data_IF_492319020964
#
_entry.id   IF_492319020964
#
_cell.length_a   1.000
_cell.length_b   1.000
_cell.length_c   1.000
_cell.angle_alpha   90.00
_cell.angle_beta   90.00
_cell.angle_gamma   90.00
#
_symmetry.space_group_name_H-M   'P 1'
#
loop_
_entity.id
_entity.type
_entity.pdbx_description
1 polymer ?
#
# COMPACT_ATOMS: atom_id res chain seq x y z
N UNK A 1 -8.39 -38.43 5.84
CA UNK A 1 -9.03 -37.03 5.08
C UNK A 1 -9.30 -36.05 5.60
N UNK A 2 -9.03 -35.06 6.01
CA UNK A 2 -10.10 -33.74 6.03
C UNK A 2 -10.68 -33.12 4.93
N UNK A 3 -12.46 -32.93 5.75
CA UNK A 3 -13.63 -32.83 4.55
C UNK A 3 -12.68 -31.47 3.75
N UNK A 4 -13.36 -31.32 2.48
CA UNK A 4 -13.43 -29.78 2.13
C UNK A 4 -13.80 -28.59 2.98
N UNK A 5 -15.02 -28.50 3.51
CA UNK A 5 -15.45 -28.09 4.39
C UNK A 5 -15.08 -27.32 5.62
N UNK A 6 -14.16 -28.66 6.53
CA UNK A 6 -13.47 -28.63 7.19
C UNK A 6 -11.54 -27.91 7.32
N UNK A 7 -11.89 -27.85 6.20
CA UNK A 7 -10.11 -27.12 5.25
C UNK A 7 -10.71 -25.53 4.73
N UNK A 8 -11.51 -25.66 4.44
CA UNK A 8 -11.88 -23.55 4.28
C UNK A 8 -12.60 -23.42 5.12
N UNK A 9 -13.06 -23.75 6.42
CA UNK A 9 -13.20 -23.46 7.82
C UNK A 9 -11.94 -22.87 8.52
N UNK A 10 -10.50 -24.16 8.22
CA UNK A 10 -9.42 -23.76 9.31
C UNK A 10 -8.93 -22.50 7.91
N UNK A 11 -8.89 -22.33 6.91
CA UNK A 11 -7.99 -21.45 6.15
C UNK A 11 -8.88 -20.03 6.14
N UNK A 12 -9.91 -20.14 6.32
CA UNK A 12 -10.99 -18.46 7.13
C UNK A 12 -10.64 -18.21 8.45
N UNK A 13 -10.18 -18.93 9.28
CA UNK A 13 -9.67 -18.99 10.65
C UNK A 13 -7.95 -18.75 10.41
N UNK A 14 -7.26 -18.86 9.43
CA UNK A 14 -6.00 -18.24 9.35
C UNK A 14 -5.80 -16.92 9.20
N UNK A 15 -6.94 -16.61 8.21
CA UNK A 15 -7.31 -15.07 7.76
C UNK A 15 -7.49 -14.52 8.43
N UNK A 16 -8.66 -14.15 9.67
CA UNK A 16 -8.80 -14.25 10.54
C UNK A 16 -7.34 -13.62 11.59
N UNK A 17 -7.01 -14.21 12.17
CA UNK A 17 -5.77 -14.30 12.82
C UNK A 17 -4.69 -13.57 12.50
N UNK A 18 -4.38 -13.53 10.79
CA UNK A 18 -3.68 -12.69 10.07
C UNK A 18 -3.81 -11.81 10.29
N UNK A 19 -4.87 -11.03 9.86
CA UNK A 19 -5.63 -9.55 9.67
C UNK A 19 -5.52 -9.14 11.18
N UNK A 20 -6.13 -9.64 12.15
CA UNK A 20 -5.95 -9.40 14.14
C UNK A 20 -4.53 -9.22 14.10
N UNK A 21 -3.08 -10.48 14.01
CA UNK A 21 -2.18 -9.64 13.76
C UNK A 21 -1.62 -8.59 13.26
N UNK A 22 -2.06 -8.51 11.89
CA UNK A 22 -2.00 -6.85 11.49
C UNK A 22 -2.16 -6.02 12.08
N UNK A 23 -3.67 -6.13 12.45
CA UNK A 23 -4.00 -4.87 13.62
C UNK A 23 -3.29 -4.15 14.60
N UNK A 24 -2.81 -5.60 15.38
CA UNK A 24 -1.66 -5.36 16.57
C UNK A 24 -0.72 -4.43 16.78
N UNK A 25 -0.12 -5.28 15.53
CA UNK A 25 1.36 -4.83 14.96
C UNK A 25 0.62 -3.50 14.59
N UNK A 26 -0.11 -2.82 14.03
CA UNK A 26 -0.19 -1.03 13.57
C UNK A 26 -0.57 -0.37 15.08
N UNK A 27 -1.46 -1.01 15.78
CA UNK A 27 -1.44 -0.09 17.11
C UNK A 27 -0.18 -0.62 18.34
N UNK A 28 0.79 -1.10 18.17
CA UNK A 28 1.96 -1.14 18.54
C UNK A 28 3.03 -0.24 18.07
N UNK A 29 2.59 -0.06 16.54
CA UNK A 29 3.54 1.00 16.15
C UNK A 29 3.23 2.14 16.02
N UNK A 30 2.04 2.53 16.72
CA UNK A 30 1.23 3.57 17.14
C UNK A 30 1.18 4.24 18.71
N UNK A 31 1.59 3.35 18.91
CA UNK A 31 1.97 3.79 20.97
C UNK A 31 3.46 3.49 21.06
N UNK A 32 4.42 2.82 19.68
CA UNK A 32 5.66 2.96 20.01
C UNK A 32 5.63 4.87 19.49
N UNK A 33 4.84 5.12 18.40
CA UNK A 33 5.09 7.15 18.09
C UNK A 33 4.71 7.66 19.08
N UNK A 34 3.54 7.10 20.08
CA UNK A 34 2.99 8.33 21.53
C UNK A 34 4.50 8.31 22.43
N UNK A 35 4.93 6.77 22.37
CA UNK A 35 6.23 6.76 23.45
C UNK A 35 7.25 7.84 22.65
N UNK A 36 7.86 8.03 21.82
CA UNK A 36 8.41 8.54 21.15
C UNK A 36 8.19 10.26 21.30
N UNK A 37 6.54 10.64 20.97
CA UNK A 37 6.58 11.53 21.48
C UNK A 37 6.69 12.18 22.71
N UNK A 38 6.49 11.26 23.70
CA UNK A 38 5.91 12.07 25.16
C UNK A 38 8.01 11.92 25.39
N UNK A 39 8.71 11.03 25.00
CA UNK A 39 9.97 11.21 24.97
C UNK A 39 10.74 12.47 24.56
N UNK A 40 10.59 12.72 23.29
CA UNK A 40 10.91 14.13 23.39
C UNK A 40 9.86 15.32 23.86
N UNK A 41 9.16 15.63 24.06
CA UNK A 41 8.41 16.58 25.00
C UNK A 41 9.16 16.28 26.09
N UNK A 42 9.74 15.51 26.91
CA UNK A 42 10.58 15.09 28.25
C UNK A 42 11.63 15.89 27.96
N UNK A 43 12.52 15.50 26.98
CA UNK A 43 13.95 16.01 26.65
C UNK A 43 13.56 17.49 26.43
N UNK A 44 12.43 18.09 26.03
CA UNK A 44 12.17 19.44 25.65
C UNK A 44 12.44 20.27 27.56
N UNK A 45 11.28 19.20 27.89
CA UNK A 45 11.15 20.25 29.60
C UNK A 45 12.54 20.24 30.36
N UNK A 46 13.03 18.67 30.43
CA UNK A 46 14.60 18.51 30.69
C UNK A 46 15.49 19.53 30.26
N UNK A 47 15.47 20.25 28.91
CA UNK A 47 16.27 21.13 28.42
C UNK A 47 15.86 22.62 28.75
N UNK A 48 14.58 23.19 29.46
CA UNK A 48 14.10 24.43 29.92
C UNK A 48 13.41 25.00 28.31
N UNK A 49 13.06 24.45 27.01
CA UNK A 49 13.02 24.95 25.81
C UNK A 49 11.20 25.25 26.03
N UNK A 50 10.68 26.68 26.11
CA UNK A 50 9.80 27.19 26.03
C UNK A 50 8.57 26.54 25.39
N UNK A 51 7.78 25.68 26.12
CA UNK A 51 6.15 24.83 25.49
C UNK A 51 5.55 26.31 24.78
N UNK A 52 5.87 26.67 23.36
CA UNK A 52 5.02 27.28 22.96
C UNK A 52 4.83 26.84 21.68
N UNK A 53 3.67 26.11 21.43
CA UNK A 53 3.38 25.52 20.06
C UNK A 53 3.56 24.26 19.60
N UNK A 54 2.09 23.45 20.77
CA UNK A 54 1.67 22.28 20.41
C UNK A 54 -0.10 22.88 19.76
N UNK A 55 -0.10 23.56 18.10
CA UNK A 55 -1.14 23.19 17.69
C UNK A 55 -0.16 22.57 16.41
N UNK A 56 -1.54 21.12 16.65
CA UNK A 56 -1.02 20.04 15.81
C UNK A 56 -1.78 20.85 13.91
N UNK A 57 -0.56 21.82 13.44
CA UNK A 57 -1.02 22.14 12.15
C UNK A 57 -0.61 21.06 11.62
N UNK A 58 -1.30 20.78 10.61
CA UNK A 58 -0.90 19.90 8.80
C UNK A 58 0.16 20.73 8.31
N UNK A 59 1.68 21.11 8.99
CA UNK A 59 2.38 22.08 8.60
C UNK A 59 3.81 21.20 8.59
N UNK A 60 4.80 21.16 7.55
CA UNK A 60 5.87 20.06 7.86
C UNK A 60 6.70 20.68 8.92
N UNK A 61 6.98 19.19 9.71
CA UNK A 61 7.95 18.92 10.15
C UNK A 61 9.39 19.54 9.70
N UNK A 62 9.31 19.41 8.71
CA UNK A 62 11.03 20.89 8.33
C UNK A 62 10.57 21.65 8.50
N UNK A 63 10.16 22.52 9.24
CA UNK A 63 10.80 23.79 9.74
C UNK A 63 11.44 23.88 10.72
N UNK A 64 10.98 23.09 12.02
CA UNK A 64 11.82 23.04 13.26
C UNK A 64 13.61 22.27 12.98
N UNK A 65 13.18 21.11 12.40
CA UNK A 65 14.41 20.96 11.95
C UNK A 65 15.85 21.13 11.00
N UNK A 66 14.87 22.00 10.31
CA UNK A 66 15.85 23.58 9.93
C UNK A 66 16.29 24.49 10.80
N UNK A 67 16.03 25.00 11.39
CA UNK A 67 15.98 25.61 12.48
C UNK A 67 16.76 25.54 13.24
N UNK A 68 17.48 23.87 14.29
CA UNK A 68 18.15 23.78 14.93
C UNK A 68 19.42 23.12 13.91
N UNK A 69 19.48 22.98 12.74
CA UNK A 69 20.31 22.68 11.60
C UNK A 69 21.25 24.25 11.68
N UNK A 70 20.46 24.99 11.16
CA UNK A 70 20.99 26.76 11.14
C UNK A 70 21.67 27.59 12.56
N UNK A 71 20.92 27.25 13.91
CA UNK A 71 21.78 27.71 14.86
C UNK A 71 23.27 26.42 15.22
N UNK A 72 23.24 25.26 14.97
CA UNK A 72 24.15 24.45 15.12
C UNK A 72 25.23 25.05 14.40
N UNK A 73 24.72 25.42 12.75
CA UNK A 73 25.80 26.22 12.03
C UNK A 73 26.31 27.12 12.01
N UNK A 74 25.22 28.57 12.60
CA UNK A 74 25.70 29.51 13.20
C UNK A 74 26.96 28.68 14.72
N UNK A 75 26.87 28.37 15.57
CA UNK A 75 27.28 27.49 16.67
C UNK A 75 28.77 27.64 16.19
N UNK A 76 28.78 26.67 14.96
CA UNK A 76 30.37 26.58 14.71
C UNK A 76 30.94 28.06 13.72
N UNK A 77 30.30 28.28 12.71
CA UNK A 77 31.04 29.61 12.68
C UNK A 77 31.49 30.68 13.61
N UNK A 78 30.60 30.79 14.49
CA UNK A 78 31.07 31.70 15.58
C UNK A 78 32.01 31.01 16.26
N UNK A 79 32.11 29.94 16.54
CA UNK A 79 33.42 29.29 16.80
C UNK A 79 34.37 29.18 16.42
N UNK A 80 34.80 28.97 15.25
CA UNK A 80 35.53 29.31 14.01
C UNK A 80 36.59 30.57 14.27
N UNK A 81 35.64 31.44 13.92
CA UNK A 81 35.34 33.05 14.26
C UNK A 81 36.17 33.70 15.51
N UNK A 82 35.68 32.69 16.36
CA UNK A 82 36.19 33.29 17.87
C UNK A 82 37.95 32.28 18.18
N UNK A 83 38.14 31.51 17.05
CA UNK A 83 39.23 30.38 17.64
C UNK A 83 39.51 29.59 18.48
N UNK A 84 37.58 29.34 18.96
CA UNK A 84 37.63 28.44 20.01
C UNK A 84 37.20 26.63 19.39
N UNK A 85 38.34 25.95 19.46
CA UNK A 85 38.76 24.88 18.58
C UNK A 85 37.86 23.72 19.41
N UNK A 86 37.55 23.99 20.77
CA UNK A 86 36.74 22.82 21.60
C UNK A 86 35.21 23.43 20.84
N UNK A 87 34.73 24.31 21.01
CA UNK A 87 33.20 24.69 20.74
C UNK A 87 32.90 24.54 19.37
N UNK A 88 34.26 24.66 18.09
CA UNK A 88 34.11 23.94 16.67
C UNK A 88 33.57 22.22 16.53
N UNK A 89 34.53 21.71 17.42
CA UNK A 89 34.79 20.00 17.22
C UNK A 89 33.41 19.89 17.98
N UNK A 90 32.57 20.46 19.23
CA UNK A 90 31.16 20.03 19.55
C UNK A 90 30.02 20.57 18.65
N UNK A 91 30.18 21.58 18.21
CA UNK A 91 29.46 22.05 16.94
C UNK A 91 29.17 21.43 15.61
N UNK A 92 30.68 21.07 15.13
CA UNK A 92 30.73 19.59 14.11
C UNK A 92 29.98 18.47 14.34
N UNK A 93 30.09 18.03 15.71
CA UNK A 93 29.67 16.46 15.98
C UNK A 93 28.30 16.52 15.99
N UNK A 94 27.54 17.61 16.48
CA UNK A 94 26.61 17.71 16.37
C UNK A 94 25.29 18.25 15.66
N UNK A 95 26.09 18.54 14.19
CA UNK A 95 25.49 18.42 12.73
C UNK A 95 25.66 17.27 12.24
N UNK A 96 26.78 16.55 12.54
CA UNK A 96 26.92 14.81 11.98
C UNK A 96 25.78 14.29 12.47
N UNK A 97 25.62 14.64 13.98
CA UNK A 97 24.21 13.51 14.39
C UNK A 97 22.88 13.65 13.79
N UNK A 98 23.04 15.17 13.28
CA UNK A 98 21.47 16.43 12.74
C UNK A 98 21.64 15.51 11.47
N UNK A 99 22.66 15.25 10.62
CA UNK A 99 22.55 14.40 9.10
C UNK A 99 21.97 13.06 9.42
N UNK A 100 22.82 12.32 9.99
CA UNK A 100 22.50 10.77 11.01
C UNK A 100 20.87 10.26 11.07
N UNK A 101 20.46 11.30 11.76
CA UNK A 101 19.09 11.09 12.13
C UNK A 101 17.99 11.92 10.74
N UNK A 102 18.61 12.63 10.26
CA UNK A 102 17.65 13.12 8.94
C UNK A 102 17.61 11.43 7.97
N UNK A 103 18.92 11.37 7.95
CA UNK A 103 19.05 10.18 6.78
C UNK A 103 17.91 8.39 7.68
N UNK A 104 18.04 8.00 8.87
CA UNK A 104 17.22 7.36 9.76
C UNK A 104 16.05 7.58 9.27
N UNK A 105 15.25 9.20 9.58
CA UNK A 105 13.63 9.42 9.03
C UNK A 105 13.82 9.34 7.99
N UNK A 106 14.57 9.55 6.61
CA UNK A 106 14.18 9.32 5.56
C UNK A 106 14.15 7.78 4.90
N UNK A 107 15.04 7.08 5.71
CA UNK A 107 14.93 5.65 5.99
C UNK A 107 13.49 5.29 6.27
N UNK A 108 13.04 5.99 7.34
CA UNK A 108 11.77 5.15 8.04
C UNK A 108 10.57 5.03 7.18
N UNK A 109 10.64 6.79 6.80
CA UNK A 109 9.60 7.32 5.36
C UNK A 109 9.67 6.68 4.16
N UNK A 110 10.72 6.25 3.73
CA UNK A 110 10.87 4.92 2.37
C UNK A 110 10.32 3.74 2.60
N UNK A 111 10.79 3.45 4.04
CA UNK A 111 10.25 1.80 4.35
C UNK A 111 8.57 1.81 4.67
N UNK A 112 7.89 2.60 4.74
CA UNK A 112 6.57 3.22 4.64
C UNK A 112 5.78 3.30 3.44
N UNK A 113 6.48 4.10 2.64
CA UNK A 113 5.55 3.82 1.23
C UNK A 113 5.91 2.42 0.73
N UNK A 114 7.41 2.24 0.99
CA UNK A 114 7.34 0.52 0.52
C UNK A 114 6.73 -0.35 0.60
N UNK A 115 6.13 0.00 1.92
CA UNK A 115 4.95 -1.09 2.82
C UNK A 115 3.56 -0.72 1.90
N UNK A 116 3.34 0.76 2.07
CA UNK A 116 2.09 1.08 1.29
C UNK A 116 2.40 0.84 -0.27
N UNK A 117 3.01 0.57 -0.93
CA UNK A 117 2.74 0.04 -2.19
C UNK A 117 2.88 -1.42 -2.48
N UNK A 118 3.15 -2.42 -1.21
CA UNK A 118 3.21 -3.99 -1.11
C UNK A 118 1.46 -3.77 -1.07
N UNK A 119 1.07 -3.26 -0.16
CA UNK A 119 -0.23 -3.07 0.18
C UNK A 119 -1.00 -2.70 -0.98
N UNK A 120 -1.25 -1.89 -1.61
CA UNK A 120 -1.50 -1.70 -2.80
C UNK A 120 -1.27 -2.83 -3.68
N UNK A 121 -0.59 -3.09 -3.95
CA UNK A 121 -0.24 -4.26 -5.00
C UNK A 121 -1.07 -5.29 -4.53
N UNK A 122 -0.71 -5.71 -3.39
CA UNK A 122 -1.56 -6.81 -2.53
C UNK A 122 -3.18 -7.10 -3.17
N UNK A 123 -3.68 -5.61 -2.89
CA UNK A 123 -4.80 -5.27 -2.87
C UNK A 123 -5.52 -5.23 -4.60
N UNK A 124 -4.48 -4.67 -5.20
CA UNK A 124 -4.96 -5.00 -6.58
C UNK A 124 -4.81 -6.43 -7.61
N UNK A 125 -3.72 -7.51 -6.54
CA UNK A 125 -4.02 -9.26 -7.10
C UNK A 125 -5.42 -9.36 -6.61
N UNK A 126 -5.91 -9.10 -5.16
CA UNK A 126 -7.20 -9.57 -4.57
C UNK A 126 -8.36 -9.41 -5.99
N UNK A 127 -8.27 -7.55 -5.77
CA UNK A 127 -9.43 -7.44 -6.99
C UNK A 127 -9.37 -8.27 -8.08
N UNK A 128 -7.76 -8.56 -8.60
CA UNK A 128 -7.75 -9.00 -10.20
C UNK A 128 -8.31 -10.87 -10.08
N UNK A 129 -7.72 -11.56 -8.62
CA UNK A 129 -8.25 -12.82 -8.53
C UNK A 129 -9.79 -13.03 -7.98
N UNK A 130 -10.31 -11.81 -7.72
CA UNK A 130 -12.33 -11.73 -7.54
C UNK A 130 -12.93 -11.46 -8.97
N UNK A 131 -11.81 -10.88 -9.49
CA UNK A 131 -12.53 -10.12 -11.15
C UNK A 131 -11.61 -11.86 -12.05
N UNK A 132 -11.54 -12.11 -11.66
CA UNK A 132 -11.03 -13.23 -12.56
C UNK A 132 -12.14 -14.43 -12.83
N UNK A 133 -12.59 -14.56 -14.09
CA UNK A 133 -14.05 -14.99 -14.44
C UNK A 133 -14.44 -16.31 -14.16
N UNK A 134 -16.05 -16.27 -13.39
CA UNK A 134 -16.60 -17.27 -13.47
C UNK A 134 -16.91 -18.16 -14.96
N UNK A 135 -15.63 -18.55 -15.58
CA UNK A 135 -15.42 -19.53 -16.86
C UNK A 135 -16.20 -20.78 -15.77
N UNK A 136 -17.68 -21.17 -15.43
CA UNK A 136 -18.13 -22.19 -15.57
C UNK A 136 -19.41 -22.26 -15.54
N UNK A 137 -20.19 -21.93 -16.47
CA UNK A 137 -21.29 -22.53 -16.90
C UNK A 137 -22.51 -22.92 -16.00
N UNK A 138 -23.83 -22.12 -15.79
CA UNK A 138 -25.24 -22.64 -16.47
C UNK A 138 -25.88 -21.46 -16.15
N UNK A 139 -25.87 -20.56 -17.66
CA UNK A 139 -27.36 -19.90 -17.86
C UNK A 139 -28.44 -21.16 -18.40
N UNK A 140 -29.47 -21.66 -17.64
CA UNK A 140 -30.48 -22.20 -18.12
C UNK A 140 -31.88 -21.15 -19.24
N UNK A 141 -31.50 -21.34 -20.35
CA UNK A 141 -32.63 -21.95 -21.16
C UNK A 141 -33.06 -20.24 -21.48
N UNK A 142 -33.06 -19.40 -22.83
CA UNK A 142 -34.49 -19.33 -23.60
C UNK A 142 -34.23 -17.71 -24.35
N UNK A 143 -32.68 -17.25 -24.34
CA UNK A 143 -32.55 -16.40 -25.25
C UNK A 143 -32.34 -17.01 -26.22
N UNK A 144 -33.31 -16.02 -27.62
CA UNK A 144 -32.74 -16.72 -29.12
C UNK A 144 -31.24 -16.15 -29.34
N UNK A 145 -30.69 -16.84 -30.21
CA UNK A 145 -29.23 -17.12 -30.48
C UNK A 145 -29.40 -15.28 -31.82
N UNK A 146 -28.51 -14.63 -31.39
CA UNK A 146 -28.05 -13.84 -32.25
C UNK A 146 -26.81 -13.94 -32.74
N UNK A 147 -26.45 -13.12 -33.88
CA UNK A 147 -25.69 -13.49 -35.03
C UNK A 147 -24.04 -12.68 -34.38
N UNK A 148 -24.07 -11.84 -33.31
CA UNK A 148 -22.79 -11.39 -32.34
C UNK A 148 -23.11 -12.80 -31.37
N UNK A 149 -24.01 -13.12 -30.77
CA UNK A 149 -23.30 -14.77 -30.06
C UNK A 149 -22.99 -15.53 -30.38
N UNK A 150 -23.26 -16.25 -31.42
CA UNK A 150 -22.62 -17.05 -32.48
C UNK A 150 -21.45 -16.75 -32.60
N UNK A 151 -20.98 -15.17 -33.38
CA UNK A 151 -19.59 -15.35 -33.30
C UNK A 151 -19.01 -15.31 -32.70
N UNK A 152 -19.22 -14.26 -30.88
CA UNK A 152 -18.47 -14.62 -30.01
C UNK A 152 -18.02 -16.18 -29.43
N UNK A 153 -19.03 -16.67 -29.81
CA UNK A 153 -18.91 -18.56 -28.94
C UNK A 153 -18.07 -18.97 -30.18
N UNK A 154 -18.08 -19.28 -31.38
CA UNK A 154 -17.93 -20.11 -32.49
C UNK A 154 -16.60 -19.32 -32.95
N UNK A 155 -16.57 -18.21 -33.50
CA UNK A 155 -15.67 -17.59 -34.00
C UNK A 155 -15.88 -17.39 -35.06
N UNK A 156 -16.11 -18.55 -36.20
CA UNK A 156 -16.08 -18.79 -37.52
C UNK A 156 -17.19 -19.42 -37.60
N UNK A 157 -17.83 -19.00 -39.02
CA UNK A 157 -19.11 -20.10 -39.29
C UNK A 157 -18.93 -21.11 -39.74
N UNK A 158 -17.34 -21.82 -39.59
CA UNK A 158 -17.14 -23.49 -39.78
C UNK A 158 -17.57 -24.00 -38.53
N UNK A 159 -17.24 -23.65 -37.37
CA UNK A 159 -17.11 -23.82 -35.65
C UNK A 159 -18.83 -23.69 -35.14
N UNK A 160 -19.39 -22.64 -35.71
CA UNK A 160 -20.56 -22.82 -35.63
C UNK A 160 -21.25 -24.58 -36.35
N UNK A 161 -20.76 -24.95 -37.78
CA UNK A 161 -21.83 -25.52 -38.30
C UNK A 161 -20.90 -27.26 -37.61
N UNK A 162 -19.64 -27.11 -37.39
CA UNK A 162 -19.29 -28.62 -36.85
C UNK A 162 -19.92 -28.39 -35.15
N UNK A 163 -20.48 -27.28 -34.34
CA UNK A 163 -20.69 -27.30 -33.13
C UNK A 163 -21.76 -27.87 -32.66
N UNK A 164 -23.14 -27.10 -33.91
CA UNK A 164 -24.39 -26.93 -33.32
C UNK A 164 -24.82 -27.83 -34.76
N UNK A 165 -23.76 -28.58 -35.88
CA UNK A 165 -24.74 -29.18 -36.72
C UNK A 165 -25.20 -29.19 -37.60
N UNK A 166 -25.57 -27.88 -37.92
CA UNK A 166 -26.19 -27.00 -38.65
C UNK A 166 -25.49 -26.79 -40.30
N UNK A 167 -26.12 -26.50 -41.57
CA UNK A 167 -25.70 -26.08 -42.99
C UNK A 167 -25.82 -24.70 -43.20
N UNK A 168 -25.64 -23.73 -42.30
CA UNK A 168 -25.68 -22.65 -42.68
C UNK A 168 -24.39 -22.25 -43.37
N UNK A 169 -25.28 -21.34 -44.50
CA UNK A 169 -24.15 -20.29 -45.39
C UNK A 169 -23.93 -19.51 -44.87
N UNK A 170 -24.33 -18.52 -44.38
CA UNK A 170 -24.44 -16.85 -43.46
C UNK A 170 -24.56 -17.08 -42.11
N UNK A 171 -24.23 -16.07 -41.62
CA UNK A 171 -24.76 -15.63 -40.23
C UNK A 171 -25.84 -15.79 -39.65
N UNK A 172 -26.55 -15.18 -40.72
CA UNK A 172 -28.01 -15.05 -40.60
C UNK A 172 -28.88 -16.37 -40.74
N UNK A 173 -28.88 -17.21 -41.97
CA UNK A 173 -29.22 -18.46 -41.59
C UNK A 173 -29.00 -19.53 -40.32
N UNK A 174 -27.63 -19.26 -40.17
CA UNK A 174 -26.99 -19.82 -38.74
C UNK A 174 -28.01 -19.69 -37.34
N UNK A 175 -28.35 -18.29 -37.37
CA UNK A 175 -29.15 -17.28 -36.54
C UNK A 175 -30.45 -17.96 -36.73
N UNK A 176 -31.35 -18.54 -37.89
CA UNK A 176 -32.10 -18.82 -38.01
C UNK A 176 -32.63 -20.30 -37.69
N UNK A 177 -31.20 -21.02 -37.81
CA UNK A 177 -31.40 -22.31 -37.66
C UNK A 177 -30.90 -23.16 -36.27
N UNK A 178 -30.48 -22.00 -35.45
CA UNK A 178 -29.82 -22.28 -34.36
C UNK A 178 -31.12 -22.38 -33.57
N UNK A 179 -32.14 -21.55 -33.64
CA UNK A 179 -33.75 -20.38 -33.02
C UNK A 179 -34.15 -21.66 -33.55
N UNK A 180 -34.56 -22.35 -34.64
CA UNK A 180 -35.57 -23.26 -35.05
C UNK A 180 -35.74 -24.67 -33.95
#
# INVERSE_FOLDING_TARGET
MRSRAERNQDFEAIKADLFDAGVAALQAAQAGEQLFDRSIEAIAEAMDIPQGGTETSNKPVLTEVNLVYEIVLAEKQDAEAIGNYDAYVTASRKLQTLEDLDVERLEREARKLEAQLRIANAQRQLTQLSQSPSQSSAEPSSSPWTESRLKREFKTLEAVRSGLGIEARTWKKAVEEANQ
#
